data_IF_550889449924
#
_entry.id   IF_550889449924
#
_cell.length_a   1.000
_cell.length_b   1.000
_cell.length_c   1.000
_cell.angle_alpha   90.00
_cell.angle_beta   90.00
_cell.angle_gamma   90.00
#
_symmetry.space_group_name_H-M   'P 1'
#
loop_
_entity.id
_entity.type
_entity.pdbx_description
1 polymer ?
#
# COMPACT_ATOMS: atom_id res chain seq x y z
N UNK A 1 12.23 -7.94 22.25
CA UNK A 1 10.78 -7.29 22.43
C UNK A 1 10.07 -8.17 21.05
N UNK A 2 9.09 -8.97 20.93
CA UNK A 2 8.19 -9.56 19.77
C UNK A 2 7.86 -8.26 18.78
N UNK A 3 8.44 -8.50 17.93
CA UNK A 3 8.00 -7.26 17.22
C UNK A 3 6.17 -6.75 16.75
N UNK A 4 5.68 -6.14 17.71
CA UNK A 4 4.48 -5.73 17.07
C UNK A 4 4.10 -4.66 16.52
N UNK A 5 2.84 -5.23 15.78
CA UNK A 5 2.11 -3.80 14.64
C UNK A 5 1.48 -2.77 15.45
N UNK A 6 1.50 -1.54 15.00
CA UNK A 6 1.78 -0.38 15.22
C UNK A 6 0.04 0.04 14.24
N UNK A 7 -1.43 0.39 14.50
CA UNK A 7 -1.86 0.51 13.73
C UNK A 7 -2.05 2.22 13.15
N UNK A 8 -1.43 2.29 11.61
CA UNK A 8 -1.26 3.66 11.36
C UNK A 8 -1.84 3.91 10.49
N UNK A 9 -3.47 4.06 10.55
CA UNK A 9 -4.43 4.25 9.64
C UNK A 9 -5.96 3.55 9.41
N UNK A 10 -7.20 3.46 9.95
CA UNK A 10 -8.36 3.44 9.25
C UNK A 10 -9.32 4.30 8.38
N UNK A 11 -9.50 3.58 7.08
CA UNK A 11 -9.95 4.53 5.93
C UNK A 11 -9.91 4.26 4.77
N UNK A 12 -10.55 4.52 3.52
CA UNK A 12 -10.31 4.14 2.32
C UNK A 12 -8.89 3.99 1.94
N UNK A 13 -8.71 2.77 1.38
CA UNK A 13 -7.25 2.40 0.81
C UNK A 13 -7.39 2.24 -1.04
N UNK A 14 -6.63 3.18 -1.94
CA UNK A 14 -6.75 3.10 -3.27
C UNK A 14 -5.29 2.70 -3.81
N UNK A 15 -5.56 1.78 -4.96
CA UNK A 15 -4.55 1.26 -6.19
C UNK A 15 -4.75 2.59 -6.95
N UNK A 16 -4.18 3.09 -7.19
CA UNK A 16 -4.47 4.27 -8.31
C UNK A 16 -2.54 3.36 -9.66
N UNK A 17 -3.93 3.55 -10.38
CA UNK A 17 -3.19 3.25 -11.86
C UNK A 17 -3.13 4.33 -12.36
N UNK A 18 -1.84 4.63 -13.66
CA UNK A 18 -1.76 6.17 -14.49
C UNK A 18 -2.57 5.11 -15.42
N UNK A 19 -3.24 6.05 -16.54
CA UNK A 19 -4.32 5.71 -17.55
C UNK A 19 -3.41 5.04 -18.33
N UNK A 20 -3.56 4.23 -19.36
CA UNK A 20 -2.45 4.18 -20.52
C UNK A 20 -2.85 4.96 -21.62
N UNK A 21 -1.80 5.49 -21.81
CA UNK A 21 -1.13 6.80 -23.07
C UNK A 21 -1.55 8.15 -22.42
N UNK A 22 -1.05 8.15 -20.92
CA UNK A 22 -0.81 8.77 -20.24
C UNK A 22 0.49 9.48 -19.67
N UNK A 23 0.88 10.57 -18.55
CA UNK A 23 2.35 10.56 -18.52
C UNK A 23 3.04 9.45 -17.92
N UNK A 24 3.96 9.09 -18.96
CA UNK A 24 4.82 7.67 -18.68
C UNK A 24 5.57 7.63 -17.45
N UNK A 25 5.86 8.94 -16.75
CA UNK A 25 6.62 9.28 -15.40
C UNK A 25 5.53 9.02 -14.20
N UNK A 26 4.64 8.82 -14.15
CA UNK A 26 3.79 8.04 -13.47
C UNK A 26 3.70 6.55 -13.06
N UNK A 27 3.84 5.98 -11.87
CA UNK A 27 4.01 5.05 -11.79
C UNK A 27 2.30 4.50 -10.55
N UNK A 28 2.21 3.41 -10.76
CA UNK A 28 1.28 2.90 -10.23
C UNK A 28 1.72 3.14 -8.27
N UNK A 29 0.76 3.49 -7.74
CA UNK A 29 0.90 3.26 -6.18
C UNK A 29 -0.48 3.08 -5.12
N UNK A 30 0.04 2.91 -3.83
CA UNK A 30 -1.06 2.63 -3.17
C UNK A 30 -1.21 3.83 -2.14
N UNK A 31 -2.25 4.35 -2.12
CA UNK A 31 -2.84 5.67 -1.05
C UNK A 31 -3.80 5.51 -0.62
N UNK A 32 -3.51 5.33 1.34
CA UNK A 32 -4.56 5.52 2.20
C UNK A 32 -4.52 6.81 2.92
N UNK A 33 -6.27 6.87 3.17
CA UNK A 33 -6.21 8.35 3.95
C UNK A 33 -7.33 7.91 5.13
N UNK A 34 -6.69 8.35 6.22
CA UNK A 34 -8.20 8.12 7.05
C UNK A 34 -8.95 8.73 7.10
N UNK A 35 -10.40 7.78 7.27
CA UNK A 35 -11.70 8.39 7.09
C UNK A 35 -11.93 9.81 7.90
N UNK A 36 -11.69 10.14 9.01
CA UNK A 36 -11.70 11.26 9.38
C UNK A 36 -11.03 12.96 9.19
N UNK A 37 -9.69 12.58 9.28
CA UNK A 37 -8.79 13.57 9.03
C UNK A 37 -8.78 14.08 7.27
N UNK A 38 -8.65 12.80 6.55
CA UNK A 38 -8.35 12.85 4.91
C UNK A 38 -6.67 12.67 4.95
N UNK A 39 -6.27 12.82 5.84
CA UNK A 39 -4.44 12.09 6.14
C UNK A 39 -3.75 11.29 5.80
N UNK A 40 -3.06 11.47 4.97
CA UNK A 40 -2.58 10.09 3.89
C UNK A 40 -1.38 9.58 4.78
N UNK A 41 -1.99 8.39 5.31
CA UNK A 41 -1.11 7.26 6.17
C UNK A 41 -0.13 6.22 5.92
N UNK A 42 -1.05 6.39 4.66
CA UNK A 42 -0.02 5.33 3.46
C UNK A 42 -0.10 5.73 2.04
N UNK A 43 1.32 5.69 1.53
CA UNK A 43 1.85 6.35 0.06
C UNK A 43 3.05 5.18 -0.66
N UNK A 44 2.71 4.45 -1.26
CA UNK A 44 3.97 3.85 -1.75
C UNK A 44 3.71 3.55 -3.27
N UNK A 45 5.01 3.77 -3.86
CA UNK A 45 4.45 2.89 -5.36
C UNK A 45 4.63 1.62 -5.42
N UNK A 46 4.20 1.37 -6.24
CA UNK A 46 4.11 -0.08 -7.03
C UNK A 46 5.60 -0.35 -7.15
N UNK A 47 6.67 -1.44 -6.99
CA UNK A 47 8.05 -1.99 -7.52
C UNK A 47 7.90 -3.29 -8.09
N UNK A 48 8.90 -4.07 -8.48
CA UNK A 48 9.03 -5.31 -8.95
C UNK A 48 8.80 -6.40 -8.32
N UNK A 49 10.34 -6.09 -7.37
CA UNK A 49 10.58 -6.60 -6.34
C UNK A 49 9.38 -6.79 -5.11
N UNK A 50 8.65 -6.17 -4.96
CA UNK A 50 7.40 -5.97 -3.55
C UNK A 50 6.52 -7.12 -3.68
N UNK A 51 6.34 -7.65 -2.51
CA UNK A 51 6.06 -8.48 -2.19
C UNK A 51 4.50 -8.18 -1.43
N UNK A 52 3.36 -8.94 -1.67
CA UNK A 52 2.16 -8.71 -1.71
C UNK A 52 1.41 -10.28 -1.38
N UNK A 53 0.98 -10.70 -0.59
CA UNK A 53 0.54 -11.65 -0.37
C UNK A 53 -0.54 -11.96 1.35
N UNK A 54 -1.97 -13.34 0.63
CA UNK A 54 -2.34 -12.82 1.90
C UNK A 54 -1.72 -13.53 3.47
N UNK A 55 -2.15 -12.80 4.07
CA UNK A 55 -1.75 -13.16 5.37
C UNK A 55 -3.01 -14.28 6.51
N UNK A 56 -4.07 -14.13 5.83
CA UNK A 56 -5.24 -14.47 6.32
C UNK A 56 -6.42 -14.42 5.45
N UNK A 57 -7.75 -14.94 5.63
CA UNK A 57 -8.49 -14.81 4.69
C UNK A 57 -9.16 -12.86 4.42
N UNK A 58 -9.10 -12.48 5.66
CA UNK A 58 -9.11 -10.81 5.77
C UNK A 58 -7.90 -10.13 5.24
N UNK A 59 -7.15 -11.00 5.35
CA UNK A 59 -5.46 -10.29 5.93
C UNK A 59 -4.68 -10.37 4.90
N UNK A 60 -4.46 -9.00 4.16
CA UNK A 60 -2.89 -8.89 3.31
C UNK A 60 -1.79 -8.43 3.80
N UNK A 61 -0.68 -9.06 3.21
CA UNK A 61 0.74 -8.61 3.67
C UNK A 61 1.51 -8.00 2.08
N UNK A 62 1.67 -6.79 2.90
CA UNK A 62 2.73 -6.17 1.42
C UNK A 62 3.99 -5.08 1.87
N UNK A 63 4.66 -5.49 1.27
CA UNK A 63 5.99 -4.51 1.43
C UNK A 63 6.02 -3.07 0.65
N UNK A 64 6.38 -2.21 1.11
CA UNK A 64 6.37 -0.80 0.54
C UNK A 64 7.25 0.09 1.22
N UNK A 65 7.67 0.98 0.56
CA UNK A 65 8.14 2.39 0.93
C UNK A 65 7.74 3.01 1.87
N UNK A 66 8.25 3.16 2.99
CA UNK A 66 7.44 4.30 4.15
C UNK A 66 8.48 5.74 3.66
N UNK A 67 7.42 6.75 3.66
CA UNK A 67 8.14 8.19 3.57
C UNK A 67 7.37 8.65 5.23
N UNK A 68 8.70 9.04 5.59
CA UNK A 68 8.25 9.56 6.46
C UNK A 68 8.08 11.39 6.09
N UNK A 69 7.08 11.70 6.63
CA UNK A 69 6.28 13.28 5.94
C UNK A 69 6.87 14.19 6.79
N UNK A 70 7.43 14.04 7.79
CA UNK A 70 7.63 14.87 9.38
C UNK A 70 9.01 15.35 9.56
N UNK A 71 10.23 14.95 8.82
CA UNK A 71 11.50 14.57 8.72
C UNK A 71 12.64 15.12 8.14
N UNK A 72 12.15 15.65 7.09
CA UNK A 72 12.49 16.05 5.53
C UNK A 72 13.73 15.69 5.68
N UNK A 73 13.83 14.05 5.76
CA UNK A 73 15.54 13.35 5.42
C UNK A 73 14.42 12.10 4.60
N UNK A 74 14.63 12.40 3.38
CA UNK A 74 14.55 11.48 1.71
C UNK A 74 14.98 9.98 2.04
N UNK A 75 14.64 9.42 3.90
CA UNK A 75 15.20 7.94 3.68
C UNK A 75 13.58 6.94 3.85
N UNK A 76 13.46 6.55 2.30
CA UNK A 76 12.39 5.49 2.48
C UNK A 76 13.02 4.41 2.64
N UNK A 77 12.68 4.32 3.57
CA UNK A 77 12.76 2.36 4.46
C UNK A 77 11.83 1.61 3.72
N UNK A 78 11.99 0.54 3.37
CA UNK A 78 11.26 -0.93 3.35
C UNK A 78 10.62 -1.22 4.61
N UNK A 79 9.29 -1.19 4.41
CA UNK A 79 8.31 -1.62 5.79
C UNK A 79 7.26 -2.51 5.53
N UNK A 80 7.22 -3.45 6.20
CA UNK A 80 6.08 -4.43 6.20
C UNK A 80 4.31 -4.01 6.71
N UNK A 81 3.64 -3.83 5.94
CA UNK A 81 2.58 -3.52 6.04
C UNK A 81 1.68 -4.23 5.98
N UNK A 82 0.68 -4.53 6.71
CA UNK A 82 -0.72 -5.47 6.93
C UNK A 82 -1.87 -4.78 6.95
N UNK A 83 -2.93 -5.46 5.57
CA UNK A 83 -4.04 -4.38 5.52
C UNK A 83 -5.24 -5.77 6.17
N UNK A 84 -6.33 -5.44 6.66
CA UNK A 84 -7.24 -6.02 7.26
C UNK A 84 -8.44 -5.35 5.84
N UNK A 85 -9.07 -6.04 5.31
CA UNK A 85 -10.19 -5.80 4.53
C UNK A 85 -11.40 -6.14 5.27
N UNK A 86 -12.48 -5.84 4.68
CA UNK A 86 -14.05 -6.52 5.56
C UNK A 86 -14.30 -7.30 4.54
N UNK A 87 -14.13 -7.74 3.44
CA UNK A 87 -14.40 -9.14 2.98
C UNK A 87 -13.15 -9.88 2.13
N UNK A 88 -13.59 -11.46 1.96
CA UNK A 88 -12.20 -11.78 1.51
C UNK A 88 -12.11 -11.73 0.45
N UNK A 89 -13.19 -11.50 -0.56
CA UNK A 89 -12.57 -10.89 -1.95
C UNK A 89 -12.12 -9.89 -2.08
N UNK A 90 -11.81 -8.89 -1.39
CA UNK A 90 -11.11 -7.47 -1.39
C UNK A 90 -9.75 -7.84 -1.11
N UNK A 91 -9.65 -9.34 -0.45
CA UNK A 91 -8.21 -9.23 -0.39
C UNK A 91 -7.34 -9.80 -1.51
N UNK A 92 -8.10 -10.89 -1.81
CA UNK A 92 -7.79 -11.67 -3.40
C UNK A 92 -8.01 -10.94 -4.43
N UNK A 93 -8.61 -9.95 -4.82
CA UNK A 93 -8.81 -8.01 -5.52
C UNK A 93 -7.39 -7.88 -5.45
N UNK A 94 -7.17 -7.04 -4.59
CA UNK A 94 -6.62 -6.68 -3.81
C UNK A 94 -4.58 -7.10 -4.24
N UNK A 95 -4.58 -8.44 -3.78
CA UNK A 95 -3.39 -9.02 -4.03
C UNK A 95 -3.01 -9.11 -5.64
N UNK A 96 -4.22 -9.97 -6.39
CA UNK A 96 -4.23 -9.84 -8.05
C UNK A 96 -3.77 -8.50 -8.66
N UNK A 97 -4.54 -7.15 -7.76
CA UNK A 97 -4.47 -6.27 -8.80
C UNK A 97 -2.96 -5.65 -8.64
N UNK A 98 -2.58 -6.07 -7.35
CA UNK A 98 -1.32 -5.57 -7.20
C UNK A 98 0.11 -6.15 -7.89
N UNK A 99 -0.18 -7.34 -7.81
CA UNK A 99 0.81 -8.52 -9.30
C UNK A 99 0.36 -7.85 -10.39
N UNK A 100 -0.62 -7.51 -11.13
CA UNK A 100 -0.60 -7.10 -12.18
C UNK A 100 -0.35 -5.91 -12.51
N UNK A 101 0.24 -5.32 -11.78
CA UNK A 101 0.56 -3.55 -12.16
C UNK A 101 2.18 -2.86 -11.55
N UNK A 102 2.44 -4.47 -10.34
CA UNK A 102 3.71 -3.71 -10.11
C UNK A 102 5.06 -3.92 -11.15
N UNK A 103 4.60 -4.40 -11.92
CA UNK A 103 5.66 -4.12 -13.32
C UNK A 103 5.82 -3.16 -14.68
N UNK A 104 4.16 -2.56 -13.73
CA UNK A 104 4.40 -1.32 -14.95
C UNK A 104 4.78 0.03 -14.72
#
# INVERSE_FOLDING_TARGET
>A
AQPSWVVIGIGNLKLNVPKEGGDASRRPRILMRRQKTFQVCLNTYLFESMVCDKAGPKDVRFTGMRMEAETGVPEAELATYLLRVKEEEQADEFVALVHRHKNK
#
